data_IF_867531193593
#
_entry.id   IF_867531193593
#
_cell.length_a   1.000
_cell.length_b   1.000
_cell.length_c   1.000
_cell.angle_alpha   90.00
_cell.angle_beta   90.00
_cell.angle_gamma   90.00
#
_symmetry.space_group_name_H-M   'P 1'
#
loop_
_entity.id
_entity.type
_entity.pdbx_description
1 polymer ?
#
# COMPACT_ATOMS: atom_id res chain seq x y z
N UNK A 1 26.02 -3.73 -36.88
CA UNK A 1 25.52 -3.46 -37.80
C UNK A 1 25.84 -4.13 -39.34
N UNK A 2 25.31 -4.50 -40.26
CA UNK A 2 25.86 -5.12 -41.29
C UNK A 2 26.04 -4.56 -42.21
N UNK A 3 27.47 -3.88 -42.96
CA UNK A 3 27.35 -2.91 -44.09
C UNK A 3 27.69 -4.39 -45.31
N UNK A 4 26.65 -4.09 -46.40
CA UNK A 4 26.50 -4.27 -47.60
C UNK A 4 27.35 -4.20 -48.41
N UNK A 5 28.41 -4.70 -49.17
CA UNK A 5 28.85 -4.89 -50.05
C UNK A 5 29.10 -5.58 -51.51
N UNK A 6 28.24 -4.85 -52.77
CA UNK A 6 27.91 -5.17 -53.89
C UNK A 6 29.35 -6.06 -54.84
N UNK A 7 29.33 -7.10 -55.00
CA UNK A 7 30.72 -7.16 -56.08
C UNK A 7 30.23 -7.45 -57.12
N UNK A 8 31.31 -6.15 -57.99
CA UNK A 8 30.56 -6.42 -59.94
C UNK A 8 31.63 -7.30 -60.08
N UNK A 9 31.41 -7.91 -61.33
CA UNK A 9 32.34 -8.98 -62.86
C UNK A 9 32.82 -8.07 -62.96
N UNK A 10 32.90 -6.34 -63.17
CA UNK A 10 34.12 -5.62 -63.71
C UNK A 10 35.05 -5.29 -62.29
N UNK A 11 35.01 -6.27 -61.43
CA UNK A 11 36.02 -5.93 -60.22
C UNK A 11 36.04 -4.75 -59.63
N UNK A 12 34.80 -4.36 -59.45
CA UNK A 12 34.20 -3.28 -58.44
C UNK A 12 33.73 -3.81 -57.14
N UNK A 13 34.05 -3.26 -55.81
CA UNK A 13 33.53 -3.44 -54.73
C UNK A 13 32.93 -1.81 -54.28
N UNK A 14 31.58 -2.34 -54.30
CA UNK A 14 30.31 -0.95 -54.13
C UNK A 14 29.91 -0.99 -52.70
N UNK A 15 30.52 -0.76 -51.40
CA UNK A 15 30.10 -0.46 -50.38
C UNK A 15 28.84 0.34 -50.09
N UNK A 16 27.90 -0.11 -49.05
CA UNK A 16 26.88 1.12 -49.16
C UNK A 16 27.18 2.65 -48.40
N UNK A 17 28.18 2.29 -47.38
CA UNK A 17 29.14 3.53 -46.96
C UNK A 17 30.32 3.60 -46.85
N UNK A 18 30.83 4.46 -47.42
CA UNK A 18 32.46 4.74 -47.59
C UNK A 18 33.20 5.03 -46.00
N UNK A 19 32.56 5.13 -45.30
CA UNK A 19 33.23 4.87 -43.88
C UNK A 19 32.46 4.19 -43.17
N UNK A 20 33.11 3.63 -42.27
CA UNK A 20 33.01 2.18 -41.44
C UNK A 20 33.38 2.42 -39.83
N UNK A 21 32.74 2.73 -39.20
CA UNK A 21 32.12 2.60 -37.56
C UNK A 21 31.62 1.30 -36.89
N UNK A 22 32.36 1.37 -35.62
CA UNK A 22 32.34 0.16 -34.52
C UNK A 22 30.67 0.91 -33.82
N UNK A 23 29.70 0.11 -34.57
CA UNK A 23 28.77 0.31 -33.89
C UNK A 23 27.84 -1.13 -33.04
N UNK A 24 27.78 -0.92 -31.66
CA UNK A 24 27.03 -1.84 -31.08
C UNK A 24 27.71 -2.59 -29.93
N UNK A 25 27.51 -3.39 -28.99
CA UNK A 25 27.84 -3.44 -27.86
C UNK A 25 29.27 -4.74 -27.93
N UNK A 26 29.13 -5.12 -29.44
CA UNK A 26 30.28 -6.45 -29.53
C UNK A 26 31.64 -6.00 -30.26
N UNK A 27 31.51 -4.21 -30.48
CA UNK A 27 32.61 -3.92 -31.41
C UNK A 27 32.84 -4.48 -32.79
N UNK A 28 31.79 -4.94 -33.27
CA UNK A 28 32.36 -5.53 -34.56
C UNK A 28 31.70 -5.02 -36.00
N UNK A 29 32.53 -4.56 -36.85
CA UNK A 29 32.08 -4.81 -38.04
C UNK A 29 31.75 -5.75 -39.10
N UNK A 30 30.75 -6.01 -39.14
CA UNK A 30 30.03 -7.53 -40.31
C UNK A 30 30.05 -6.98 -41.56
N UNK A 31 30.64 -7.18 -42.63
CA UNK A 31 30.69 -6.89 -43.80
C UNK A 31 29.86 -8.19 -44.50
N UNK A 32 29.08 -8.26 -45.27
CA UNK A 32 28.32 -8.86 -46.62
C UNK A 32 28.65 -8.68 -48.00
N UNK A 33 29.10 -9.63 -48.57
CA UNK A 33 29.61 -9.39 -49.72
C UNK A 33 28.16 -10.24 -51.02
N UNK A 34 27.94 -9.61 -51.47
CA UNK A 34 26.62 -10.00 -52.28
C UNK A 34 27.48 -9.95 -54.02
N UNK A 35 27.44 -11.49 -53.93
CA UNK A 35 28.69 -11.51 -55.40
C UNK A 35 27.37 -12.63 -56.84
N UNK A 36 27.36 -11.50 -57.56
CA UNK A 36 26.66 -12.12 -58.85
C UNK A 36 27.10 -13.24 -58.81
N UNK A 37 25.97 -14.29 -59.83
CA UNK A 37 26.17 -15.42 -59.67
C UNK A 37 27.92 -16.15 -60.65
N UNK A 38 28.39 -15.61 -61.73
CA UNK A 38 29.47 -16.27 -62.16
C UNK A 38 30.40 -16.10 -61.19
N UNK A 39 29.91 -15.66 -60.55
CA UNK A 39 31.69 -15.40 -59.22
C UNK A 39 30.97 -16.03 -57.79
N UNK A 40 30.21 -16.67 -57.47
CA UNK A 40 30.00 -17.76 -56.74
C UNK A 40 30.71 -19.16 -56.54
N UNK A 41 30.44 -19.96 -55.63
CA UNK A 41 31.33 -21.31 -56.07
C UNK A 41 32.21 -21.19 -55.43
N UNK A 42 33.34 -20.23 -55.29
CA UNK A 42 34.89 -20.21 -55.02
C UNK A 42 35.02 -19.76 -53.62
N UNK A 43 36.30 -20.09 -53.09
CA UNK A 43 36.72 -20.10 -52.09
C UNK A 43 37.48 -17.90 -52.01
N UNK A 44 37.26 -17.54 -51.08
CA UNK A 44 37.61 -16.18 -50.58
C UNK A 44 38.45 -15.57 -50.03
N UNK A 45 39.37 -14.69 -50.20
CA UNK A 45 39.99 -13.98 -49.18
C UNK A 45 39.89 -12.67 -48.99
N UNK A 46 40.28 -12.15 -47.98
CA UNK A 46 40.03 -10.56 -48.05
C UNK A 46 41.54 -10.33 -48.14
N UNK A 47 42.24 -9.24 -47.99
CA UNK A 47 43.19 -8.34 -48.03
C UNK A 47 43.03 -7.43 -47.55
N UNK A 48 43.54 -7.39 -46.10
CA UNK A 48 43.21 -5.96 -45.59
C UNK A 48 44.44 -4.77 -45.56
N UNK A 49 44.55 -3.60 -45.52
CA UNK A 49 46.02 -2.62 -45.58
C UNK A 49 45.73 -1.42 -44.70
N UNK A 50 46.09 -1.39 -43.75
CA UNK A 50 46.38 -0.27 -42.81
C UNK A 50 47.54 0.12 -42.68
N UNK A 51 47.77 1.69 -42.16
CA UNK A 51 49.25 1.83 -41.60
C UNK A 51 50.14 0.77 -41.07
N UNK A 52 49.35 -0.02 -39.88
CA UNK A 52 50.28 -1.18 -39.09
C UNK A 52 50.31 -2.12 -40.03
N UNK A 53 50.02 -2.51 -41.33
CA UNK A 53 50.65 -3.35 -42.27
C UNK A 53 49.19 -4.28 -43.04
N UNK A 54 50.00 -5.02 -43.73
CA UNK A 54 49.19 -6.31 -44.60
C UNK A 54 48.43 -7.55 -43.76
N UNK A 55 47.22 -7.25 -43.86
CA UNK A 55 46.53 -8.60 -42.84
C UNK A 55 45.69 -9.56 -44.52
N UNK A 56 45.62 -10.68 -43.95
CA UNK A 56 45.27 -11.65 -44.84
C UNK A 56 44.39 -12.53 -44.14
N UNK A 57 43.15 -12.93 -44.75
CA UNK A 57 42.14 -13.51 -43.73
C UNK A 57 41.14 -14.33 -44.41
N UNK A 58 41.03 -15.41 -44.60
CA UNK A 58 40.21 -16.51 -45.29
C UNK A 58 38.79 -16.33 -44.97
N UNK A 59 37.55 -16.68 -45.88
CA UNK A 59 36.29 -16.03 -45.47
C UNK A 59 35.57 -17.24 -46.00
N UNK A 60 35.08 -17.66 -44.72
CA UNK A 60 34.53 -19.75 -44.44
C UNK A 60 33.13 -19.20 -45.05
N UNK A 61 32.20 -17.86 -45.01
CA UNK A 61 30.90 -17.32 -45.64
C UNK A 61 30.61 -15.80 -46.59
N UNK A 62 29.51 -15.72 -47.18
CA UNK A 62 29.38 -14.34 -47.69
C UNK A 62 30.06 -13.26 -46.65
N UNK A 63 29.95 -13.42 -45.24
CA UNK A 63 30.07 -12.23 -44.44
C UNK A 63 31.03 -12.66 -43.84
N UNK A 64 32.07 -11.65 -43.52
CA UNK A 64 33.26 -10.87 -43.07
C UNK A 64 32.96 -10.21 -41.19
N UNK A 65 33.83 -10.67 -40.36
CA UNK A 65 34.01 -9.52 -39.14
C UNK A 65 35.31 -8.82 -39.57
N UNK A 66 35.16 -7.52 -39.29
CA UNK A 66 36.69 -6.94 -39.34
C UNK A 66 37.37 -7.27 -38.21
N UNK A 67 38.32 -7.44 -37.87
CA UNK A 67 39.40 -7.78 -36.72
C UNK A 67 39.77 -6.69 -35.89
N UNK A 68 39.99 -6.57 -34.95
CA UNK A 68 40.11 -5.16 -34.23
C UNK A 68 41.02 -4.54 -34.47
N UNK A 69 42.16 -5.16 -34.86
CA UNK A 69 43.69 -4.91 -35.12
C UNK A 69 43.29 -3.99 -36.21
N UNK A 70 42.80 -4.27 -37.37
CA UNK A 70 42.31 -3.37 -38.58
C UNK A 70 41.41 -2.29 -37.94
N UNK A 71 40.57 -1.93 -37.40
CA UNK A 71 39.91 -0.83 -36.27
C UNK A 71 40.46 -0.28 -36.22
N UNK A 72 41.81 -0.38 -35.26
CA UNK A 72 42.24 0.25 -34.65
C UNK A 72 43.28 2.33 -35.56
N UNK A 73 42.94 2.38 -36.82
CA UNK A 73 43.97 3.18 -37.56
C UNK A 73 42.48 3.87 -38.52
N UNK A 74 42.78 5.04 -38.95
CA UNK A 74 42.02 6.23 -39.54
C UNK A 74 41.68 5.70 -41.03
N UNK A 75 41.81 4.80 -41.71
CA UNK A 75 41.81 4.06 -42.56
C UNK A 75 41.90 2.71 -43.01
N UNK A 76 40.84 2.01 -43.90
CA UNK A 76 41.21 0.53 -44.06
C UNK A 76 40.98 0.59 -45.81
N UNK A 77 42.29 -0.29 -46.33
CA UNK A 77 42.10 -0.47 -47.89
C UNK A 77 41.89 -1.75 -48.03
N UNK A 78 40.63 -2.14 -48.20
CA UNK A 78 40.45 -3.80 -48.80
C UNK A 78 40.44 -4.11 -49.90
N UNK A 79 40.68 -5.45 -50.28
CA UNK A 79 40.56 -6.19 -51.69
C UNK A 79 40.11 -7.48 -51.31
N UNK A 80 38.87 -8.22 -52.03
CA UNK A 80 38.17 -9.68 -51.92
C UNK A 80 38.87 -9.91 -53.18
N UNK A 81 39.84 -10.82 -52.96
CA UNK A 81 40.20 -12.33 -53.73
C UNK A 81 39.43 -13.65 -53.80
N UNK A 82 39.03 -13.95 -54.86
CA UNK A 82 38.39 -15.24 -54.95
C UNK A 82 39.39 -16.65 -55.92
N UNK A 83 39.55 -17.63 -55.12
CA UNK A 83 40.28 -18.67 -55.47
C UNK A 83 39.75 -19.79 -56.20
N UNK A 84 40.32 -20.49 -56.79
CA UNK A 84 39.74 -22.34 -57.12
C UNK A 84 41.19 -23.13 -56.80
N UNK A 85 41.05 -23.73 -55.38
CA UNK A 85 42.19 -24.06 -54.79
C UNK A 85 43.35 -23.24 -54.18
N UNK A 86 44.34 -23.55 -55.57
CA UNK A 86 45.74 -22.25 -55.28
C UNK A 86 45.46 -21.51 -56.29
N UNK A 87 45.06 -21.32 -57.17
CA UNK A 87 44.61 -20.45 -58.20
C UNK A 87 44.06 -19.15 -57.77
N UNK A 88 44.23 -17.83 -57.69
CA UNK A 88 43.36 -16.99 -58.06
C UNK A 88 42.66 -16.70 -59.09
N UNK A 89 41.50 -16.88 -59.62
CA UNK A 89 40.83 -17.08 -60.15
C UNK A 89 40.38 -15.14 -60.76
N UNK A 90 40.40 -14.77 -59.75
CA UNK A 90 39.46 -13.23 -60.08
C UNK A 90 39.83 -12.18 -58.30
N UNK A 91 40.17 -10.84 -58.30
CA UNK A 91 40.49 -10.01 -57.56
C UNK A 91 39.79 -8.48 -58.19
N UNK A 92 39.26 -8.26 -56.60
CA UNK A 92 38.72 -6.63 -56.96
C UNK A 92 39.73 -5.75 -57.23
N UNK A 93 39.25 -4.65 -57.56
CA UNK A 93 40.10 -3.23 -57.23
C UNK A 93 40.21 -2.96 -55.53
N UNK A 94 41.29 -2.45 -54.92
CA UNK A 94 41.35 -2.39 -53.91
C UNK A 94 40.29 -1.02 -53.37
N UNK A 95 39.43 -1.20 -52.41
CA UNK A 95 38.95 0.29 -51.88
C UNK A 95 39.00 0.43 -51.07
N UNK A 96 39.71 1.70 -50.27
CA UNK A 96 39.69 2.68 -49.24
C UNK A 96 38.08 2.92 -48.18
N UNK A 97 38.41 2.66 -47.28
CA UNK A 97 37.55 3.25 -46.46
C UNK A 97 37.90 3.79 -45.26
N UNK A 98 37.53 4.98 -45.23
CA UNK A 98 37.64 6.04 -43.70
C UNK A 98 37.03 4.86 -42.37
N UNK A 99 37.80 4.79 -41.55
CA UNK A 99 37.55 4.48 -39.99
C UNK A 99 37.40 4.84 -39.42
N UNK A 100 36.14 5.28 -38.35
CA UNK A 100 35.56 6.03 -36.94
C UNK A 100 36.31 5.45 -35.67
N UNK A 101 37.45 5.01 -35.25
CA UNK A 101 38.13 4.85 -34.24
C UNK A 101 37.49 5.44 -32.92
N UNK A 102 36.99 4.09 -31.91
CA UNK A 102 36.05 4.72 -31.02
C UNK A 102 36.89 4.52 -29.90
N UNK A 103 38.40 4.45 -29.63
CA UNK A 103 38.85 4.12 -28.57
C UNK A 103 39.74 5.97 -27.65
N UNK A 104 39.25 6.07 -26.54
CA UNK A 104 40.08 7.09 -26.05
C UNK A 104 42.05 7.31 -25.92
N UNK A 105 42.49 7.95 -25.48
CA UNK A 105 44.14 7.99 -25.81
C UNK A 105 44.53 6.95 -24.26
N UNK A 106 44.01 6.66 -23.65
CA UNK A 106 44.09 5.69 -22.36
C UNK A 106 44.28 4.43 -22.88
N UNK A 107 43.44 3.33 -24.04
CA UNK A 107 43.64 2.41 -24.14
C UNK A 107 42.31 1.65 -23.73
N UNK A 108 41.72 2.26 -23.16
CA UNK A 108 40.41 1.65 -22.57
C UNK A 108 39.47 1.94 -23.82
N UNK A 109 38.42 0.95 -23.83
CA UNK A 109 36.74 1.62 -24.11
C UNK A 109 36.33 2.19 -23.12
N UNK A 110 36.02 3.49 -24.40
CA UNK A 110 35.24 4.60 -23.54
C UNK A 110 34.21 4.10 -23.09
N UNK A 111 33.36 3.19 -23.95
CA UNK A 111 31.52 2.85 -24.01
C UNK A 111 31.98 1.76 -22.37
N UNK A 112 33.05 0.98 -22.25
CA UNK A 112 33.35 0.23 -21.02
C UNK A 112 33.41 0.99 -19.66
N UNK A 113 34.26 2.06 -20.10
CA UNK A 113 34.49 2.84 -19.25
C UNK A 113 33.33 3.91 -18.68
N UNK A 114 32.54 4.13 -19.82
CA UNK A 114 31.18 4.59 -19.42
C UNK A 114 30.10 3.95 -18.82
N UNK A 115 29.99 2.89 -19.51
CA UNK A 115 29.34 1.85 -18.75
C UNK A 115 29.71 1.57 -17.42
N UNK A 116 30.83 1.47 -16.88
CA UNK A 116 31.54 1.36 -15.44
C UNK A 116 30.78 2.60 -14.62
N UNK A 117 31.14 3.85 -15.06
CA UNK A 117 31.02 5.12 -14.68
C UNK A 117 29.54 5.01 -14.32
N UNK A 118 28.57 4.53 -15.28
CA UNK A 118 27.41 5.23 -15.52
C UNK A 118 26.93 3.89 -14.51
N UNK A 119 27.10 2.39 -14.36
CA UNK A 119 27.07 1.22 -13.44
C UNK A 119 27.46 2.13 -12.24
N UNK A 120 28.40 2.51 -11.36
CA UNK A 120 28.61 3.38 -10.24
C UNK A 120 28.07 4.82 -9.82
N UNK A 121 27.38 5.36 -11.20
CA UNK A 121 26.44 5.99 -10.54
C UNK A 121 24.85 5.65 -10.37
N UNK A 122 24.61 4.73 -10.85
CA UNK A 122 23.24 4.04 -10.81
C UNK A 122 23.32 3.68 -9.44
N UNK A 123 24.33 2.91 -9.03
CA UNK A 123 25.02 2.08 -7.51
C UNK A 123 24.64 3.19 -6.75
N UNK A 124 24.90 4.42 -6.77
CA UNK A 124 25.51 5.82 -5.71
C UNK A 124 23.68 5.97 -5.74
N UNK A 125 22.91 6.14 -6.75
CA UNK A 125 21.44 7.01 -6.81
C UNK A 125 20.69 5.62 -6.49
N UNK A 126 20.77 4.28 -6.75
CA UNK A 126 19.89 3.46 -6.30
C UNK A 126 20.00 3.03 -4.79
N UNK A 127 21.82 3.27 -4.03
CA UNK A 127 21.98 2.90 -2.88
C UNK A 127 21.39 4.60 -1.93
N UNK A 128 21.15 5.83 -2.73
CA UNK A 128 20.36 7.18 -2.13
C UNK A 128 19.06 6.87 -1.90
N UNK A 129 18.41 6.49 -2.90
CA UNK A 129 17.22 6.53 -3.37
C UNK A 129 16.91 5.24 -1.73
N UNK A 130 17.62 4.20 -2.21
CA UNK A 130 17.46 3.00 -0.71
C UNK A 130 17.60 3.49 0.53
N UNK A 131 18.52 4.68 0.70
CA UNK A 131 18.85 4.95 1.83
C UNK A 131 17.76 5.88 2.78
N UNK A 132 17.14 6.44 1.93
CA UNK A 132 15.89 7.70 1.76
C UNK A 132 14.69 6.49 2.30
N UNK A 133 14.57 5.02 1.55
CA UNK A 133 13.26 4.55 1.76
C UNK A 133 13.54 3.80 3.21
N UNK A 134 14.67 2.97 3.28
CA UNK A 134 15.16 2.25 4.40
C UNK A 134 15.28 3.11 5.66
N UNK A 135 16.13 4.23 5.62
CA UNK A 135 16.59 4.87 6.74
C UNK A 135 18.14 4.70 6.72
N UNK A 136 18.53 3.42 6.22
CA UNK A 136 20.22 3.37 6.23
C UNK A 136 21.00 4.24 5.62
N UNK A 137 22.29 3.87 5.73
CA UNK A 137 23.27 4.60 4.82
C UNK A 137 23.94 3.53 4.31
N UNK A 138 23.34 3.64 2.92
CA UNK A 138 23.66 2.73 1.57
C UNK A 138 24.45 3.49 0.30
N UNK A 139 25.16 4.38 0.67
CA UNK A 139 25.34 5.42 -0.25
C UNK A 139 26.69 4.67 -0.68
N UNK A 140 27.76 3.55 0.25
CA UNK A 140 28.66 2.97 -0.37
C UNK A 140 28.22 1.40 -0.24
N UNK A 141 27.58 0.53 -0.29
CA UNK A 141 26.86 -0.43 -0.26
C UNK A 141 26.88 -1.11 -1.80
N UNK A 142 27.63 -2.36 -1.87
CA UNK A 142 27.70 -3.12 -3.55
C UNK A 142 26.60 -3.08 -4.08
N UNK A 143 26.73 -3.67 -5.34
CA UNK A 143 25.40 -4.12 -5.94
C UNK A 143 24.75 -5.26 -5.48
N UNK A 144 25.35 -6.25 -5.42
CA UNK A 144 24.56 -7.42 -4.80
C UNK A 144 24.01 -7.10 -3.15
N UNK A 145 24.54 -6.80 -2.33
CA UNK A 145 24.00 -5.61 -1.44
C UNK A 145 22.41 -5.34 -1.17
N UNK A 146 22.40 -4.40 -2.30
CA UNK A 146 21.99 -3.15 -2.80
C UNK A 146 20.67 -4.02 -3.23
N UNK A 147 20.54 -4.98 -4.36
CA UNK A 147 19.98 -6.05 -5.19
C UNK A 147 19.55 -6.91 -4.07
N UNK A 148 19.95 -7.45 -2.84
CA UNK A 148 19.61 -8.47 -1.65
C UNK A 148 18.35 -7.54 -1.44
N UNK A 149 19.22 -6.34 -1.06
CA UNK A 149 18.16 -5.28 -0.11
C UNK A 149 16.88 -4.77 -1.09
N UNK A 150 17.22 -4.57 -2.04
CA UNK A 150 15.68 -4.42 -3.33
C UNK A 150 14.87 -5.46 -3.50
N UNK A 151 15.46 -6.73 -3.19
CA UNK A 151 14.65 -8.07 -3.52
C UNK A 151 13.83 -8.38 -1.71
N UNK A 152 14.67 -7.29 -0.69
CA UNK A 152 14.04 -7.87 0.76
C UNK A 152 12.67 -6.64 0.81
N UNK A 153 13.16 -5.53 0.14
CA UNK A 153 11.82 -4.51 -0.15
C UNK A 153 10.36 -5.35 -0.55
N UNK A 154 9.70 -4.98 -0.12
CA UNK A 154 8.16 -5.32 -0.16
C UNK A 154 7.63 -5.40 -1.86
N UNK A 155 8.08 -5.78 -3.13
CA UNK A 155 7.57 -6.03 -4.14
C UNK A 155 6.13 -5.58 -3.61
N UNK A 156 5.48 -4.39 -4.02
CA UNK A 156 4.08 -3.91 -3.87
C UNK A 156 3.07 -5.09 -4.24
N UNK A 157 2.73 -6.05 -3.31
CA UNK A 157 1.79 -6.55 -3.02
C UNK A 157 1.07 -6.27 -1.80
N UNK A 158 -0.30 -5.62 -2.10
CA UNK A 158 -1.52 -5.62 -1.12
C UNK A 158 -1.39 -3.99 -0.63
N UNK A 159 -2.51 -3.41 -1.83
CA UNK A 159 -2.98 -1.78 -1.88
C UNK A 159 -2.16 -1.05 -1.56
N UNK A 160 -2.08 -0.29 -3.30
CA UNK A 160 -1.89 0.97 -3.13
C UNK A 160 -2.75 1.90 -2.44
N UNK A 161 -2.16 2.56 -1.38
CA UNK A 161 -2.77 3.75 -0.38
C UNK A 161 -2.53 4.60 -0.59
N UNK A 162 -3.40 5.38 -1.62
CA UNK A 162 -3.36 7.00 -1.45
C UNK A 162 -3.89 7.92 0.04
N UNK A 163 -3.08 8.44 0.25
CA UNK A 163 -3.07 9.51 1.60
C UNK A 163 -3.11 11.04 1.21
N UNK A 164 -4.80 10.87 1.80
CA UNK A 164 -5.02 12.57 1.28
C UNK A 164 -5.75 13.15 2.56
N UNK A 165 -4.92 12.65 3.46
CA UNK A 165 -4.97 13.16 4.79
C UNK A 165 -4.90 14.30 5.27
N UNK A 166 -3.64 14.97 4.21
CA UNK A 166 -3.06 16.00 4.54
C UNK A 166 -3.55 17.52 3.67
N UNK A 167 -4.88 16.98 2.49
CA UNK A 167 -5.36 17.52 1.77
C UNK A 167 -6.30 18.73 2.44
N UNK A 168 -6.26 19.74 2.26
CA UNK A 168 -7.21 20.93 2.90
C UNK A 168 -8.05 20.91 2.25
N UNK A 169 -7.43 21.35 0.67
CA UNK A 169 -9.09 21.62 -0.08
C UNK A 169 -10.21 20.96 -0.27
N UNK A 170 -9.82 19.89 0.33
CA UNK A 170 -10.94 18.90 0.61
C UNK A 170 -11.75 19.15 1.63
N UNK A 171 -11.59 19.46 2.67
CA UNK A 171 -11.47 19.85 4.20
C UNK A 171 -12.52 21.07 3.56
N UNK A 172 -11.76 21.68 3.34
CA UNK A 172 -12.92 23.20 2.62
C UNK A 172 -13.88 23.16 2.20
N UNK A 173 -14.07 22.09 1.00
CA UNK A 173 -14.72 21.90 0.27
C UNK A 173 -16.26 21.02 0.59
N UNK A 174 -16.10 20.14 1.39
CA UNK A 174 -17.08 19.79 2.49
C UNK A 174 -17.39 20.61 3.59
N UNK A 175 -16.37 21.32 4.03
CA UNK A 175 -17.32 22.51 5.55
C UNK A 175 -18.50 23.19 4.29
N UNK A 176 -18.56 23.48 3.21
CA UNK A 176 -19.07 24.28 2.38
C UNK A 176 -20.39 23.33 1.88
N UNK A 177 -19.92 22.17 1.96
CA UNK A 177 -20.99 21.43 1.15
C UNK A 177 -22.58 21.20 1.71
N UNK A 178 -23.83 21.46 1.55
CA UNK A 178 -25.25 20.72 1.47
C UNK A 178 -25.48 19.85 1.92
N UNK A 179 -25.07 19.06 0.86
CA UNK A 179 -25.28 17.58 0.49
C UNK A 179 -23.90 16.81 0.71
N UNK A 180 -24.32 15.74 1.03
CA UNK A 180 -23.07 14.50 1.16
C UNK A 180 -22.55 14.70 -0.46
N UNK A 181 -20.94 14.69 -0.64
CA UNK A 181 -20.44 14.88 -1.75
C UNK A 181 -20.30 13.67 -2.17
N UNK A 182 -20.65 13.14 -3.66
CA UNK A 182 -20.14 12.19 -4.76
C UNK A 182 -18.96 11.62 -4.82
N UNK A 183 -18.36 12.27 -3.90
CA UNK A 183 -16.60 11.64 -3.15
C UNK A 183 -17.24 10.57 -2.62
N UNK A 184 -17.98 10.58 -1.66
CA UNK A 184 -18.02 9.58 -0.71
C UNK A 184 -19.45 8.56 -1.53
N UNK A 185 -20.18 8.75 -2.52
CA UNK A 185 -21.48 7.90 -3.27
C UNK A 185 -20.86 8.01 -4.86
N UNK A 186 -19.50 6.85 -4.96
CA UNK A 186 -18.92 6.53 -6.08
C UNK A 186 -19.27 7.43 -7.50
N UNK A 187 -19.53 8.57 -7.54
CA UNK A 187 -19.99 9.37 -8.58
C UNK A 187 -18.68 9.79 -9.23
N UNK A 188 -17.47 10.09 -8.42
CA UNK A 188 -16.37 10.58 -9.26
C UNK A 188 -15.57 8.79 -9.08
N UNK A 189 -14.91 8.69 -10.50
CA UNK A 189 -14.30 7.94 -11.20
C UNK A 189 -13.24 7.91 -10.47
N UNK A 190 -13.04 7.69 -9.08
CA UNK A 190 -11.22 7.55 -8.68
C UNK A 190 -11.01 6.03 -9.58
N UNK A 191 -11.76 5.17 -9.70
CA UNK A 191 -11.62 4.25 -10.85
C UNK A 191 -12.18 4.30 -12.00
N UNK A 192 -11.22 3.93 -13.12
CA UNK A 192 -11.22 3.41 -14.32
C UNK A 192 -10.48 5.00 -15.45
N UNK A 193 -9.23 4.87 -15.46
CA UNK A 193 -9.25 4.74 -16.89
C UNK A 193 -9.09 3.26 -17.08
N UNK A 194 -9.58 2.57 -18.11
CA UNK A 194 -10.18 1.42 -18.04
C UNK A 194 -9.17 0.64 -18.77
N UNK A 195 -8.29 -0.14 -17.86
CA UNK A 195 -7.68 -1.40 -19.04
C UNK A 195 -8.46 -2.67 -18.62
N UNK A 196 -8.06 -3.59 -19.93
CA UNK A 196 -8.41 -4.83 -20.17
C UNK A 196 -7.85 -5.76 -19.44
N UNK A 197 -7.14 -5.17 -18.08
CA UNK A 197 -6.70 -6.16 -17.05
C UNK A 197 -7.77 -6.41 -15.67
N UNK A 198 -8.02 -7.56 -15.81
CA UNK A 198 -8.55 -7.65 -13.85
C UNK A 198 -7.81 -7.73 -12.98
N UNK A 199 -6.69 -7.78 -13.07
CA UNK A 199 -5.60 -7.40 -11.93
C UNK A 199 -5.10 -5.90 -11.64
N UNK A 200 -5.73 -5.10 -11.80
CA UNK A 200 -5.12 -3.69 -11.38
C UNK A 200 -4.88 -3.65 -10.21
N UNK A 201 -4.04 -3.49 -9.08
CA UNK A 201 -4.74 -3.14 -7.77
C UNK A 201 -5.32 -2.26 -7.51
N UNK A 202 -6.47 -2.61 -6.26
CA UNK A 202 -7.19 -1.46 -5.75
C UNK A 202 -6.00 -0.77 -5.00
N UNK A 203 -6.28 0.55 -5.72
CA UNK A 203 -6.10 1.66 -5.04
C UNK A 203 -6.98 1.91 -3.77
N UNK A 204 -6.90 2.05 -2.31
CA UNK A 204 -7.31 2.51 -1.57
C UNK A 204 -6.76 3.84 -1.03
N UNK A 205 -7.78 4.32 -0.52
CA UNK A 205 -7.87 6.06 -0.15
C UNK A 205 -7.84 6.27 1.57
N UNK A 206 -7.05 6.92 1.87
CA UNK A 206 -7.48 7.75 3.40
C UNK A 206 -7.87 8.90 3.27
N UNK A 207 -8.80 9.46 3.74
CA UNK A 207 -9.69 10.83 3.83
C UNK A 207 -8.87 11.75 5.15
N UNK A 208 -8.93 12.70 4.69
CA UNK A 208 -8.77 13.84 6.06
C UNK A 208 -10.23 13.45 6.92
N UNK A 209 -9.47 14.64 7.49
CA UNK A 209 -11.17 14.77 8.73
C UNK A 209 -12.02 16.07 7.98
N UNK A 210 -13.10 15.43 7.36
CA UNK A 210 -14.63 15.77 7.06
C UNK A 210 -15.52 17.14 7.75
N UNK A 211 -14.75 18.27 7.92
CA UNK A 211 -15.90 18.76 8.25
C UNK A 211 -17.32 18.95 7.64
N UNK A 212 -18.16 18.02 7.69
CA UNK A 212 -19.32 18.01 6.98
C UNK A 212 -20.66 18.41 8.34
N UNK A 213 -20.47 19.39 8.89
CA UNK A 213 -22.01 20.30 9.74
C UNK A 213 -22.78 20.89 8.90
N UNK A 214 -22.55 20.96 7.66
CA UNK A 214 -23.84 21.21 6.23
C UNK A 214 -24.79 20.39 6.27
N UNK A 215 -24.31 18.86 6.31
CA UNK A 215 -24.97 17.70 5.39
C UNK A 215 -26.10 17.12 6.31
N UNK A 216 -27.07 17.51 6.06
CA UNK A 216 -28.08 16.76 6.72
C UNK A 216 -28.79 15.59 6.46
N UNK A 217 -27.95 14.71 5.71
CA UNK A 217 -28.77 12.73 5.15
C UNK A 217 -27.51 12.72 5.01
N UNK A 218 -27.42 11.17 5.95
CA UNK A 218 -25.98 10.42 5.72
C UNK A 218 -26.85 9.25 5.05
N UNK A 219 -27.87 8.79 4.92
CA UNK A 219 -28.95 8.07 3.98
C UNK A 219 -28.29 6.80 3.47
N UNK A 220 -28.55 5.79 2.54
CA UNK A 220 -28.44 4.55 1.86
C UNK A 220 -28.36 4.77 0.63
N UNK A 221 -28.83 5.71 0.20
CA UNK A 221 -28.48 6.97 -1.02
C UNK A 221 -26.94 7.43 -1.04
N UNK A 222 -26.40 7.68 0.10
CA UNK A 222 -25.12 8.28 0.11
C UNK A 222 -23.49 7.56 0.96
N UNK A 223 -23.87 6.62 -0.06
CA UNK A 223 -23.06 4.88 0.52
C UNK A 223 -21.15 5.61 0.79
N UNK A 224 -20.58 5.09 1.45
CA UNK A 224 -18.65 5.47 1.37
C UNK A 224 -18.78 4.61 0.15
N UNK A 225 -17.73 4.91 -0.57
CA UNK A 225 -17.43 4.03 -1.47
C UNK A 225 -16.19 3.10 -1.04
N UNK A 226 -16.11 1.61 -1.76
CA UNK A 226 -15.49 0.75 -1.61
C UNK A 226 -13.72 0.75 -1.44
N UNK A 227 -13.37 1.79 -2.40
CA UNK A 227 -12.04 2.13 -2.21
C UNK A 227 -11.92 2.27 -0.58
N UNK A 228 -12.74 3.20 -0.33
CA UNK A 228 -12.35 3.83 0.78
C UNK A 228 -11.40 3.47 2.11
N UNK A 229 -10.01 3.12 2.46
CA UNK A 229 -9.97 2.53 3.86
C UNK A 229 -9.94 3.49 5.42
N UNK A 230 -9.55 4.81 5.25
CA UNK A 230 -10.02 5.60 6.64
C UNK A 230 -10.91 6.83 5.83
N UNK A 231 -11.83 7.11 6.87
CA UNK A 231 -12.31 8.66 6.96
C UNK A 231 -12.77 8.90 8.16
N UNK A 232 -13.27 10.00 7.70
CA UNK A 232 -13.63 10.73 9.70
C UNK A 232 -14.33 12.18 9.16
N UNK A 233 -16.00 11.85 9.59
CA UNK A 233 -16.97 13.00 9.58
C UNK A 233 -17.41 13.41 10.66
N UNK A 234 -17.80 14.87 10.46
CA UNK A 234 -18.66 15.90 11.30
C UNK A 234 -20.11 15.35 11.10
N UNK A 235 -20.73 14.93 12.13
CA UNK A 235 -22.43 14.24 12.18
C UNK A 235 -23.23 15.28 12.91
N UNK A 236 -22.63 16.44 13.94
CA UNK A 236 -23.50 17.12 14.34
C UNK A 236 -24.32 17.53 14.31
N UNK A 237 -24.87 18.00 12.74
CA UNK A 237 -25.91 18.50 12.07
C UNK A 237 -27.14 17.63 11.55
N UNK A 238 -27.15 16.38 11.65
CA UNK A 238 -27.82 15.95 11.18
C UNK A 238 -29.55 15.80 11.89
N UNK A 239 -30.56 16.48 11.87
CA UNK A 239 -31.89 16.64 13.17
C UNK A 239 -32.38 15.28 12.87
N UNK A 240 -32.56 14.75 14.50
CA UNK A 240 -33.43 13.65 14.32
C UNK A 240 -34.41 13.53 13.78
N UNK A 241 -34.98 12.85 13.53
CA UNK A 241 -36.46 11.90 13.24
C UNK A 241 -36.60 10.59 13.04
N UNK A 242 -35.42 9.65 12.54
CA UNK A 242 -35.80 8.38 12.32
C UNK A 242 -34.41 7.60 11.98
N UNK A 243 -33.77 7.78 12.79
CA UNK A 243 -32.15 7.24 12.93
C UNK A 243 -31.50 6.21 12.11
N UNK A 244 -33.11 5.42 12.04
CA UNK A 244 -32.87 3.79 11.46
C UNK A 244 -32.62 3.56 9.37
N UNK A 245 -32.75 5.03 8.92
CA UNK A 245 -32.43 5.28 7.89
C UNK A 245 -31.89 6.24 7.00
N UNK A 246 -31.61 7.37 8.54
CA UNK A 246 -30.33 8.95 8.36
C UNK A 246 -29.19 8.09 8.27
N UNK A 247 -28.47 7.00 8.94
CA UNK A 247 -27.42 6.71 8.83
C UNK A 247 -26.65 5.20 8.27
N UNK A 248 -27.69 5.20 7.08
CA UNK A 248 -27.14 3.78 6.33
C UNK A 248 -25.93 3.89 5.51
N UNK A 249 -25.40 5.66 5.13
CA UNK A 249 -24.08 5.71 4.49
C UNK A 249 -23.53 4.50 5.15
N UNK A 250 -23.43 4.29 6.41
CA UNK A 250 -22.31 3.09 7.19
C UNK A 250 -22.82 1.89 7.37
N UNK A 251 -23.70 1.31 6.97
CA UNK A 251 -24.43 -0.08 7.44
C UNK A 251 -23.83 -0.70 5.71
N UNK A 252 -23.86 -1.90 6.16
CA UNK A 252 -23.78 -3.00 5.58
C UNK A 252 -22.01 -2.71 4.71
N UNK A 253 -20.87 -3.80 5.00
CA UNK A 253 -19.86 -3.90 4.68
C UNK A 253 -19.58 -3.18 3.81
N UNK A 254 -18.80 -1.97 3.43
CA UNK A 254 -18.07 -1.70 2.40
C UNK A 254 -16.92 -2.25 2.50
N UNK A 255 -16.47 -3.04 1.26
CA UNK A 255 -15.08 -3.93 1.20
C UNK A 255 -13.91 -3.38 2.15
N UNK A 256 -13.79 -1.95 2.14
CA UNK A 256 -11.93 -1.59 2.47
C UNK A 256 -12.28 -0.78 3.47
N UNK A 257 -13.86 -0.18 3.89
CA UNK A 257 -13.43 0.70 5.38
C UNK A 257 -13.24 -0.32 6.65
N UNK A 258 -11.42 0.53 6.84
CA UNK A 258 -11.19 -0.24 7.96
C UNK A 258 -11.72 0.96 9.74
N UNK A 259 -11.31 1.89 9.05
CA UNK A 259 -11.39 3.05 10.19
C UNK A 259 -12.22 3.70 9.82
N UNK A 260 -13.26 4.29 11.13
CA UNK A 260 -14.04 5.30 10.52
C UNK A 260 -14.14 6.25 11.65
N UNK A 261 -13.93 7.93 11.46
CA UNK A 261 -14.44 8.73 13.15
C UNK A 261 -15.59 9.60 12.55
N UNK A 262 -16.31 9.87 13.63
CA UNK A 262 -17.30 10.24 13.56
C UNK A 262 -17.19 11.64 15.25
N UNK A 263 -17.65 12.56 14.78
CA UNK A 263 -17.92 13.72 15.77
C UNK A 263 -19.13 14.49 15.76
N UNK A 264 -19.26 15.01 16.63
CA UNK A 264 -20.93 15.59 16.76
C UNK A 264 -21.83 14.31 17.02
N UNK A 265 -21.73 12.91 17.46
CA UNK A 265 -22.37 11.76 17.77
C UNK A 265 -23.31 11.84 18.75
N UNK A 266 -23.00 13.23 19.65
CA UNK A 266 -24.40 13.74 20.76
C UNK A 266 -25.42 13.94 20.14
N UNK A 267 -25.45 14.70 18.99
CA UNK A 267 -26.61 14.99 18.50
C UNK A 267 -27.50 14.14 17.95
N UNK A 268 -26.97 13.27 18.32
CA UNK A 268 -27.86 11.54 17.50
C UNK A 268 -28.46 11.11 18.45
N UNK A 269 -30.29 10.68 18.26
CA UNK A 269 -30.68 9.86 19.47
C UNK A 269 -30.61 8.30 19.73
N UNK A 270 -30.02 7.88 17.55
CA UNK A 270 -29.63 6.43 18.19
C UNK A 270 -28.81 6.15 17.26
N UNK A 271 -27.66 5.11 17.69
CA UNK A 271 -26.74 4.46 16.80
C UNK A 271 -27.50 3.01 16.42
N UNK A 272 -28.47 2.96 16.73
CA UNK A 272 -29.35 1.53 16.26
C UNK A 272 -28.93 0.83 14.93
N UNK A 273 -28.28 -0.21 14.84
CA UNK A 273 -27.99 -0.85 13.53
C UNK A 273 -26.80 -0.03 12.54
N UNK A 274 -26.52 1.38 13.42
CA UNK A 274 -25.74 1.61 12.29
C UNK A 274 -24.18 1.22 11.83
N UNK A 275 -23.79 0.62 12.46
CA UNK A 275 -22.39 -0.28 11.78
C UNK A 275 -22.47 -1.79 11.54
N UNK A 276 -23.83 -2.05 11.68
CA UNK A 276 -24.17 -3.34 10.95
C UNK A 276 -24.36 -4.20 10.02
N UNK A 277 -23.42 -5.24 10.12
CA UNK A 277 -22.58 -6.10 9.13
C UNK A 277 -21.39 -5.54 8.42
N UNK A 278 -20.34 -4.62 8.98
CA UNK A 278 -19.44 -3.95 8.87
C UNK A 278 -17.82 -5.15 9.13
N UNK A 279 -17.83 -6.20 7.90
CA UNK A 279 -16.98 -7.24 8.76
C UNK A 279 -15.82 -6.65 8.17
N UNK A 280 -15.43 -5.79 7.81
CA UNK A 280 -13.90 -5.36 7.14
C UNK A 280 -13.34 -3.81 8.47
N UNK A 281 -14.81 -3.46 9.31
CA UNK A 281 -14.12 -2.06 10.30
C UNK A 281 -13.25 -2.77 11.06
N UNK A 282 -12.57 -1.93 11.90
CA UNK A 282 -11.38 -2.39 12.79
C UNK A 282 -11.60 -1.36 13.81
N UNK A 283 -11.83 -0.19 13.25
CA UNK A 283 -11.65 0.80 14.58
C UNK A 283 -13.17 1.53 13.97
N UNK A 284 -13.40 2.16 14.92
CA UNK A 284 -14.35 3.38 15.23
C UNK A 284 -13.84 4.11 16.42
N UNK A 285 -13.86 5.27 15.62
CA UNK A 285 -13.75 6.83 16.70
C UNK A 285 -14.75 7.68 16.78
N UNK A 286 -15.34 7.38 17.91
CA UNK A 286 -16.96 8.71 18.39
C UNK A 286 -16.58 9.46 19.37
N UNK A 287 -16.34 11.04 18.80
CA UNK A 287 -15.88 11.88 19.32
C UNK A 287 -17.21 13.12 19.60
N UNK A 288 -17.08 13.92 20.83
CA UNK A 288 -18.25 15.13 21.18
C UNK A 288 -17.27 16.16 21.08
N UNK A 289 -18.17 17.55 20.57
CA UNK A 289 -17.81 18.78 19.92
C UNK A 289 -16.73 18.77 19.15
N UNK A 290 -15.91 17.78 18.15
CA UNK A 290 -14.86 18.31 17.33
C UNK A 290 -13.63 18.49 18.12
N UNK A 291 -13.38 18.48 19.33
CA UNK A 291 -12.32 18.32 19.79
C UNK A 291 -11.74 16.51 20.33
N UNK A 292 -10.01 16.79 19.81
CA UNK A 292 -9.97 15.45 20.06
C UNK A 292 -8.97 15.85 21.54
N UNK A 293 -10.13 16.23 22.54
CA UNK A 293 -9.41 16.04 24.08
C UNK A 293 -10.38 15.89 24.54
N UNK A 294 -9.96 15.23 25.62
CA UNK A 294 -10.51 14.91 26.91
C UNK A 294 -12.36 14.74 27.13
N UNK A 295 -12.59 14.09 28.06
CA UNK A 295 -14.11 13.67 27.75
C UNK A 295 -15.47 14.83 28.63
N UNK A 296 -15.60 15.28 28.05
CA UNK A 296 -17.03 16.16 28.90
C UNK A 296 -18.33 15.30 28.51
N UNK A 297 -18.92 14.93 29.62
CA UNK A 297 -20.17 14.21 29.79
C UNK A 297 -21.64 14.04 29.26
N UNK A 298 -21.38 14.43 27.51
CA UNK A 298 -22.78 14.38 27.07
C UNK A 298 -22.89 13.47 25.71
N UNK A 299 -23.02 12.26 25.80
CA UNK A 299 -23.34 11.07 24.94
C UNK A 299 -24.63 11.08 24.99
N UNK A 300 -25.53 11.59 24.06
CA UNK A 300 -27.27 10.85 24.39
C UNK A 300 -27.32 10.09 23.37
N UNK A 301 -26.73 8.99 22.81
CA UNK A 301 -27.48 7.90 22.24
C UNK A 301 -28.99 7.47 23.09
N UNK A 302 -30.11 7.19 22.21
CA UNK A 302 -31.40 6.66 23.08
C UNK A 302 -31.67 5.47 22.58
N UNK A 303 -30.83 4.76 21.73
CA UNK A 303 -30.69 3.08 21.32
C UNK A 303 -29.47 3.00 21.01
N UNK A 304 -29.33 1.33 20.99
CA UNK A 304 -27.97 0.89 20.99
C UNK A 304 -28.13 -0.51 19.94
N UNK A 305 -29.54 -0.59 19.91
CA UNK A 305 -29.57 -2.13 19.36
C UNK A 305 -29.06 -2.32 18.37
N UNK A 306 -28.13 -3.68 17.99
CA UNK A 306 -27.40 -3.82 17.07
C UNK A 306 -26.95 -3.43 16.56
N UNK A 307 -25.78 -2.21 17.15
CA UNK A 307 -25.24 -0.90 16.78
C UNK A 307 -23.68 -1.62 15.89
N UNK A 308 -23.29 -2.29 16.35
CA UNK A 308 -22.18 -3.14 16.06
C UNK A 308 -22.04 -4.91 15.62
N UNK A 309 -23.29 -5.11 15.27
CA UNK A 309 -23.58 -6.39 15.16
C UNK A 309 -22.44 -6.83 14.00
N UNK A 310 -22.04 -8.40 13.87
CA UNK A 310 -21.74 -8.80 12.65
C UNK A 310 -20.29 -7.74 11.94
N UNK A 311 -19.37 -6.76 13.37
CA UNK A 311 -18.43 -6.33 13.19
C UNK A 311 -17.20 -7.29 13.42
N UNK A 312 -17.18 -7.84 12.60
CA UNK A 312 -16.26 -9.26 13.15
C UNK A 312 -14.81 -9.08 13.33
N UNK A 313 -14.42 -8.18 12.36
CA UNK A 313 -12.83 -7.29 12.96
C UNK A 313 -12.96 -6.33 13.94
N UNK A 314 -13.73 -5.35 14.37
CA UNK A 314 -13.57 -4.64 14.88
C UNK A 314 -13.18 -4.66 16.05
N UNK A 315 -11.63 -4.47 16.30
CA UNK A 315 -10.73 -3.71 17.22
C UNK A 315 -11.08 -3.07 18.57
N UNK A 316 -11.30 -1.99 18.34
CA UNK A 316 -11.18 -0.90 18.69
C UNK A 316 -12.52 0.41 18.72
N UNK A 317 -13.57 0.52 19.88
CA UNK A 317 -14.28 1.75 19.95
C UNK A 317 -13.84 2.57 21.04
N UNK A 318 -13.19 3.77 20.27
CA UNK A 318 -12.30 5.06 20.81
C UNK A 318 -12.92 6.23 21.24
N UNK A 319 -12.41 7.07 21.42
CA UNK A 319 -13.04 8.18 21.19
C UNK A 319 -14.00 8.37 23.04
N UNK A 320 -14.91 9.10 22.68
CA UNK A 320 -15.65 9.35 24.05
C UNK A 320 -16.22 7.89 24.64
N UNK A 321 -16.43 7.45 26.34
CA UNK A 321 -17.25 6.04 26.72
C UNK A 321 -18.76 6.78 25.98
N UNK A 322 -19.57 5.16 26.00
CA UNK A 322 -20.76 4.55 25.54
C UNK A 322 -21.71 5.40 26.91
N UNK A 323 -22.54 6.41 26.60
CA UNK A 323 -23.19 6.84 27.50
C UNK A 323 -24.70 5.66 27.56
N UNK A 324 -24.88 4.49 28.33
CA UNK A 324 -25.92 4.06 28.62
C UNK A 324 -27.04 4.62 28.83
N UNK A 325 -26.98 5.94 29.73
CA UNK A 325 -28.26 6.29 30.65
C UNK A 325 -29.57 6.69 30.42
N UNK A 326 -29.56 6.45 28.92
CA UNK A 326 -31.06 7.43 28.22
C UNK A 326 -31.95 5.80 27.55
N UNK A 327 -31.23 4.58 28.01
CA UNK A 327 -31.72 2.98 27.32
C UNK A 327 -31.39 2.06 28.10
N UNK A 328 -32.09 1.04 28.11
CA UNK A 328 -31.68 0.20 28.57
C UNK A 328 -32.07 -1.15 27.49
N UNK A 329 -32.27 -0.90 26.18
CA UNK A 329 -32.05 -1.78 25.04
C UNK A 329 -30.79 -1.53 24.28
N UNK A 330 -30.25 -2.37 23.90
CA UNK A 330 -28.44 -2.54 23.69
C UNK A 330 -28.76 -4.23 22.99
N UNK A 331 -30.39 -4.69 22.74
CA UNK A 331 -30.23 -6.43 22.06
C UNK A 331 -29.12 -6.10 21.15
N UNK A 332 -28.23 -7.55 21.04
CA UNK A 332 -27.47 -7.27 19.60
C UNK A 332 -26.44 -6.70 19.58
N UNK A 333 -26.07 -5.97 20.61
CA UNK A 333 -25.17 -4.76 20.22
C UNK A 333 -23.62 -4.94 19.92
N UNK A 334 -23.21 -6.08 20.14
CA UNK A 334 -21.96 -6.56 19.87
C UNK A 334 -22.15 -7.95 19.98
N UNK A 335 -23.30 -8.91 19.17
CA UNK A 335 -23.38 -9.77 18.45
C UNK A 335 -22.20 -10.30 17.63
N UNK A 336 -21.80 -11.06 16.92
CA UNK A 336 -20.38 -11.58 16.15
C UNK A 336 -19.01 -10.63 16.42
N UNK A 337 -19.17 -9.70 17.55
CA UNK A 337 -18.22 -8.99 17.59
C UNK A 337 -16.72 -9.59 17.97
N UNK A 338 -15.98 -10.57 17.62
CA UNK A 338 -14.91 -11.56 18.50
C UNK A 338 -13.99 -10.79 18.43
N UNK A 339 -13.55 -10.04 17.44
CA UNK A 339 -12.24 -9.18 17.70
C UNK A 339 -12.39 -7.89 18.84
N UNK A 340 -13.28 -8.02 19.09
CA UNK A 340 -13.29 -6.59 20.04
C UNK A 340 -12.44 -6.13 21.36
N UNK A 341 -11.49 -5.53 21.46
CA UNK A 341 -10.64 -5.73 22.86
C UNK A 341 -10.74 -4.11 23.47
N UNK A 342 -11.44 -3.43 22.73
CA UNK A 342 -11.22 -1.83 23.67
C UNK A 342 -12.80 -1.27 22.91
N UNK A 343 -13.42 -1.11 24.46
CA UNK A 343 -14.62 -0.35 24.09
C UNK A 343 -14.98 0.18 26.18
N UNK A 344 -15.31 1.57 25.84
CA UNK A 344 -15.69 2.18 27.29
C UNK A 344 -16.86 2.63 27.48
N UNK A 345 -17.55 2.45 28.40
CA UNK A 345 -18.56 3.29 28.89
C UNK A 345 -18.93 3.77 29.74
N UNK A 346 -19.49 4.88 29.97
CA UNK A 346 -20.09 5.90 30.82
C UNK A 346 -20.29 5.56 32.57
N UNK A 347 -19.50 6.01 33.58
CA UNK A 347 -19.38 5.47 34.62
C UNK A 347 -21.08 5.49 34.99
N UNK A 348 -21.83 3.98 35.57
CA UNK A 348 -23.29 4.47 36.40
C UNK A 348 -24.22 4.31 35.39
N UNK A 349 -24.10 4.22 33.81
CA UNK A 349 -25.00 4.35 32.58
C UNK A 349 -25.72 3.04 32.51
N UNK A 350 -24.93 2.17 32.60
CA UNK A 350 -25.32 0.40 32.21
C UNK A 350 -26.48 0.04 32.97
N UNK A 351 -27.91 0.36 32.69
CA UNK A 351 -28.98 0.08 33.59
C UNK A 351 -29.80 -1.13 33.27
N UNK A 352 -29.51 -1.98 32.01
CA UNK A 352 -30.05 -3.12 31.71
C UNK A 352 -29.34 -4.27 30.85
N UNK A 353 -29.43 -5.49 30.22
CA UNK A 353 -28.76 -6.61 30.52
C UNK A 353 -28.00 -6.51 28.96
N UNK A 354 -26.51 -6.29 29.72
CA UNK A 354 -25.25 -6.44 28.55
C UNK A 354 -24.82 -7.67 28.31
N UNK A 355 -24.80 -7.93 26.89
CA UNK A 355 -24.33 -9.22 26.38
C UNK A 355 -22.65 -8.51 25.72
N UNK A 356 -22.17 -9.22 26.12
CA UNK A 356 -20.57 -9.50 25.63
C UNK A 356 -20.20 -10.87 24.97
N UNK A 357 -20.72 -12.03 25.45
CA UNK A 357 -20.75 -13.14 24.97
C UNK A 357 -19.60 -14.08 23.97
N UNK A 358 -20.05 -12.76 22.24
CA UNK A 358 -19.05 -12.66 21.13
C UNK A 358 -18.14 -12.31 21.42
N UNK A 359 -17.63 -11.41 22.38
CA UNK A 359 -16.14 -10.25 22.57
C UNK A 359 -15.09 -10.83 23.45
N UNK A 360 -14.89 -12.33 22.63
CA UNK A 360 -13.45 -12.91 23.51
C UNK A 360 -12.35 -12.15 23.42
N UNK A 361 -12.02 -10.99 22.96
CA UNK A 361 -10.91 -9.96 22.71
C UNK A 361 -10.73 -9.07 24.00
N UNK A 362 -11.62 -8.42 24.63
CA UNK A 362 -11.85 -7.49 25.64
C UNK A 362 -11.00 -7.46 26.57
N UNK A 363 -10.03 -9.03 26.99
CA UNK A 363 -9.17 -9.02 27.64
C UNK A 363 -7.58 -8.04 27.49
N UNK A 364 -7.81 -8.23 26.31
CA UNK A 364 -6.22 -7.75 25.48
C UNK A 364 -5.87 -5.78 25.91
N UNK A 365 -7.05 -5.51 26.48
CA UNK A 365 -6.55 -3.90 26.50
C UNK A 365 -6.63 -3.14 24.98
N UNK A 366 -6.37 -1.64 24.79
CA UNK A 366 -5.64 -0.80 23.62
C UNK A 366 -4.74 -1.41 23.06
N UNK A 367 -4.73 -1.03 21.47
CA UNK A 367 -3.41 -1.13 20.77
C UNK A 367 -2.50 -2.60 20.89
N UNK A 368 -2.85 -3.46 21.03
CA UNK A 368 -2.21 -4.98 21.18
C UNK A 368 -1.29 -5.00 22.04
N UNK A 369 -1.73 -4.63 23.21
CA UNK A 369 -0.79 -4.53 24.64
C UNK A 369 -0.48 -5.65 24.69
N UNK A 370 1.03 -6.17 25.04
CA UNK A 370 2.13 -7.08 24.92
C UNK A 370 1.55 -8.18 26.05
N UNK A 371 0.60 -7.69 27.31
CA UNK A 371 0.06 -8.40 28.13
C UNK A 371 -1.54 -7.99 28.17
N UNK A 372 -2.20 -9.11 29.08
CA UNK A 372 -3.57 -8.54 28.96
C UNK A 372 -3.86 -7.73 30.55
N UNK A 373 -4.84 -6.75 29.49
CA UNK A 373 -5.18 -5.31 30.64
C UNK A 373 -6.43 -5.44 30.46
N UNK A 374 -7.04 -5.25 32.09
CA UNK A 374 -8.21 -5.35 32.43
C UNK A 374 -9.11 -4.06 31.90
N UNK A 375 -8.45 -2.86 32.00
CA UNK A 375 -9.66 -1.20 30.95
C UNK A 375 -10.26 -1.29 31.02
N UNK A 376 -11.34 -2.51 29.83
CA UNK A 376 -12.22 -2.49 29.71
C UNK A 376 -13.17 -3.21 30.50
N UNK A 377 -12.44 -3.88 31.14
CA UNK A 377 -13.42 -4.88 32.32
C UNK A 377 -13.44 -4.25 33.42
N UNK A 378 -12.73 -2.92 33.65
CA UNK A 378 -12.69 -2.29 34.54
C UNK A 378 -14.28 -1.00 34.20
N UNK A 379 -13.65 -0.69 33.09
CA UNK A 379 -14.58 0.43 32.50
C UNK A 379 -16.32 -0.52 32.27
N UNK A 380 -16.50 -1.94 32.13
CA UNK A 380 -17.77 -2.46 32.65
C UNK A 380 -18.42 -2.04 33.79
N UNK A 381 -17.16 -2.55 35.03
CA UNK A 381 -17.59 -2.48 35.92
C UNK A 381 -18.25 -0.73 36.82
N UNK A 382 -17.04 -0.17 36.45
CA UNK A 382 -17.30 1.48 36.69
C UNK A 382 -18.64 1.63 35.68
N UNK A 383 -19.18 1.05 34.26
CA UNK A 383 -20.62 1.37 33.62
C UNK A 383 -21.29 0.98 34.46
N UNK A 384 -21.52 0.30 35.29
CA UNK A 384 -22.80 -0.53 35.98
C UNK A 384 -23.51 0.18 37.01
N UNK A 385 -24.52 0.89 37.11
CA UNK A 385 -25.26 1.44 38.19
C UNK A 385 -25.26 1.33 39.60
N UNK A 386 -25.10 1.60 40.21
CA UNK A 386 -25.47 1.03 41.58
C UNK A 386 -26.77 0.72 42.01
N UNK A 387 -26.51 -0.72 42.20
CA UNK A 387 -27.75 -1.58 43.29
C UNK A 387 -28.37 -1.29 44.13
N UNK A 388 -29.58 -1.00 44.11
CA UNK A 388 -30.72 -1.02 45.12
C UNK A 388 -31.73 -2.01 45.44
N UNK A 389 -32.01 -1.93 46.87
CA UNK A 389 -33.05 -3.02 47.12
C UNK A 389 -34.40 -2.49 46.29
N UNK A 390 -34.97 -3.80 45.49
CA UNK A 390 -36.23 -3.37 44.38
C UNK A 390 -36.08 -3.41 42.90
N UNK A 391 -34.88 -2.99 43.07
CA UNK A 391 -34.40 -2.90 41.59
C UNK A 391 -34.17 -4.11 40.80
N UNK A 392 -34.46 -4.31 39.64
CA UNK A 392 -33.81 -5.80 38.55
C UNK A 392 -32.48 -5.43 38.51
N UNK A 393 -32.36 -7.24 38.76
CA UNK A 393 -30.85 -7.54 38.43
C UNK A 393 -30.37 -7.26 37.10
N UNK A 394 -28.87 -6.57 36.87
CA UNK A 394 -28.59 -6.83 35.50
C UNK A 394 -27.93 -7.73 35.32
N UNK A 395 -28.25 -8.62 33.99
CA UNK A 395 -27.12 -9.29 33.32
C UNK A 395 -25.93 -9.30 32.52
N UNK A 396 -24.81 -9.54 33.02
CA UNK A 396 -23.59 -9.06 32.01
C UNK A 396 -23.38 -10.84 31.73
N UNK A 397 -23.08 -10.69 30.26
CA UNK A 397 -22.90 -11.83 29.83
C UNK A 397 -21.49 -12.00 29.10
N UNK A 398 -20.48 -12.66 29.76
CA UNK A 398 -19.45 -12.58 29.25
C UNK A 398 -18.92 -13.61 28.44
N UNK A 399 -18.27 -13.56 27.58
CA UNK A 399 -16.96 -15.36 26.70
C UNK A 399 -16.78 -15.89 27.91
N UNK A 400 -16.52 -16.91 27.51
CA UNK A 400 -15.91 -17.77 28.93
C UNK A 400 -15.12 -18.00 28.71
N UNK A 401 -14.02 -17.81 28.32
CA UNK A 401 -13.08 -17.23 28.63
C UNK A 401 -12.82 -15.60 29.42
N UNK A 402 -13.29 -15.03 29.09
CA UNK A 402 -13.12 -13.71 29.65
C UNK A 402 -13.90 -13.91 31.87
N UNK A 403 -14.51 -14.91 31.42
CA UNK A 403 -15.11 -15.15 33.31
C UNK A 403 -13.89 -15.82 34.35
N UNK A 404 -13.13 -16.43 33.17
CA UNK A 404 -11.69 -16.56 34.18
C UNK A 404 -10.76 -15.19 34.89
N UNK A 405 -10.66 -14.55 33.67
CA UNK A 405 -9.77 -13.01 34.00
C UNK A 405 -10.96 -12.04 35.24
N UNK A 406 -12.13 -11.97 35.40
CA UNK A 406 -13.14 -11.24 35.88
C UNK A 406 -12.29 -11.84 37.87
N UNK A 407 -12.02 -13.32 38.04
CA UNK A 407 -12.33 -13.54 39.64
C UNK A 407 -10.32 -13.49 39.57
N UNK A 408 -9.85 -13.27 38.39
CA UNK A 408 -7.81 -13.04 38.27
C UNK A 408 -7.44 -11.84 38.73
N UNK A 409 -8.79 -11.06 37.99
CA UNK A 409 -8.36 -9.26 38.18
C UNK A 409 -8.15 -8.89 40.17
N UNK A 410 -7.98 -7.91 40.27
CA UNK A 410 -7.97 -7.09 41.45
C UNK A 410 -8.72 -5.86 40.98
N UNK A 411 -9.24 -4.89 41.87
CA UNK A 411 -9.36 -3.33 41.99
C UNK A 411 -9.50 -3.22 43.33
N UNK A 412 -9.56 -1.80 43.48
CA UNK A 412 -9.72 -0.60 44.48
C UNK A 412 -10.85 0.39 44.14
N UNK A 413 -11.32 0.91 44.88
CA UNK A 413 -11.92 2.26 44.59
C UNK A 413 -11.40 3.20 45.15
N UNK A 414 -10.76 4.17 44.00
CA UNK A 414 -10.18 5.61 43.69
C UNK A 414 -10.89 6.46 45.13
N UNK A 415 -10.25 6.64 45.63
CA UNK A 415 -10.95 7.34 46.78
C UNK A 415 -11.40 9.48 46.04
N UNK A 416 -10.69 9.62 45.04
CA UNK A 416 -10.71 10.67 45.10
C UNK A 416 -12.23 11.16 43.42
N UNK A 417 -12.39 9.95 42.75
CA UNK A 417 -13.32 9.76 42.08
C UNK A 417 -14.44 9.04 42.34
N UNK A 418 -14.55 7.80 43.17
CA UNK A 418 -14.97 6.84 43.52
C UNK A 418 -15.35 5.75 42.64
N UNK A 419 -14.58 6.00 41.84
CA UNK A 419 -14.39 4.84 40.53
C UNK A 419 -13.63 3.74 40.99
N UNK A 420 -13.60 2.72 40.67
CA UNK A 420 -12.77 1.39 40.57
C UNK A 420 -11.66 1.87 39.23
N UNK A 421 -10.49 1.22 39.84
CA UNK A 421 -9.21 0.92 39.27
C UNK A 421 -8.63 -0.18 39.24
N UNK A 422 -7.65 -0.62 38.34
CA UNK A 422 -6.80 -1.92 38.45
C UNK A 422 -5.74 -1.86 39.62
N UNK A 423 -5.58 -2.88 40.62
CA UNK A 423 -5.09 -2.77 41.60
C UNK A 423 -4.52 -4.10 41.75
N UNK A 424 -3.11 -4.46 42.49
CA UNK A 424 -2.21 -5.64 42.79
C UNK A 424 -2.86 -6.67 43.80
N UNK A 425 -3.77 -5.42 44.93
CA UNK A 425 -4.48 -6.32 45.97
C UNK A 425 -6.00 -5.27 46.23
N UNK A 426 -6.81 -5.96 46.65
CA UNK A 426 -8.53 -5.82 46.87
C UNK A 426 -9.38 -6.85 46.21
N UNK A 427 -10.43 -6.18 45.65
CA UNK A 427 -11.67 -6.94 45.60
C UNK A 427 -11.42 -7.71 44.54
N UNK A 428 -11.97 -8.92 43.86
CA UNK A 428 -11.84 -9.33 42.40
C UNK A 428 -13.04 -8.48 41.84
N UNK A 429 -13.01 -8.56 40.38
CA UNK A 429 -13.62 -7.74 39.64
C UNK A 429 -15.10 -8.17 39.76
N UNK A 430 -15.01 -10.11 39.51
CA UNK A 430 -16.20 -10.72 39.86
C UNK A 430 -16.78 -10.37 41.15
N UNK A 431 -16.21 -10.42 42.38
CA UNK A 431 -17.18 -10.08 43.61
C UNK A 431 -17.96 -8.60 43.31
N UNK A 432 -17.20 -7.35 43.24
CA UNK A 432 -17.46 -6.38 43.28
C UNK A 432 -19.22 -6.22 42.22
N UNK A 433 -18.75 -6.55 41.29
CA UNK A 433 -20.10 -6.82 40.04
C UNK A 433 -21.11 -7.89 41.00
N UNK A 434 -20.84 -8.82 41.49
CA UNK A 434 -21.96 -9.44 42.30
C UNK A 434 -22.24 -8.67 43.46
N UNK A 435 -21.27 -8.86 44.33
CA UNK A 435 -22.13 -8.23 45.70
C UNK A 435 -22.37 -6.60 45.92
N UNK A 436 -21.57 -5.70 45.31
CA UNK A 436 -21.70 -4.56 45.11
C UNK A 436 -22.82 -3.38 44.19
N UNK A 437 -22.58 -4.50 43.07
CA UNK A 437 -23.65 -3.67 42.09
C UNK A 437 -24.91 -5.00 41.63
N UNK A 438 -25.04 -5.97 42.10
CA UNK A 438 -26.21 -6.59 42.40
C UNK A 438 -26.43 -7.19 40.77
N UNK A 439 -25.41 -7.48 40.53
CA UNK A 439 -24.87 -8.58 38.68
C UNK A 439 -25.03 -9.46 38.70
N UNK A 440 -25.34 -10.49 37.67
CA UNK A 440 -25.55 -11.61 37.71
C UNK A 440 -25.11 -11.95 36.48
N UNK A 441 -23.66 -12.15 36.30
CA UNK A 441 -22.48 -12.86 35.08
C UNK A 441 -23.15 -13.91 34.97
N UNK A 442 -23.01 -14.21 33.46
CA UNK A 442 -23.54 -15.09 32.74
C UNK A 442 -22.84 -15.56 31.74
#
# INVERSE_FOLDING_TARGET
MINRITVSEKRGLFPEYSSLGTVGERNATTLLFLLPASLRGYSKKIVCVTSQGGFDYEVSNDTFDLPSEVLTDSTLKLQLVLKDGNKVIWKSIPYTFTLNPTLDDSGENPITKAKTEQKEADRAELGETLSDLTGQDLKEADWDELIDIANELPLKTDRDVLDLTNYTALTNAFEHATTAPSLLTGGYKLDKEEPDVPESAEILIKLPYLNTKNVTNFGWQTPISDSIEECSFDISSSPDANARYNFGMFQKGRACLRKLGLTGVEHINSLSNMFINSPVLNEIALYVNGEFIVPTEVYRATFYSDAFNGCRKLKYIVGNPLDMSVTSDYGGMFKYCQSLQYVRFKPKTINGDLDLSDCSGIIKGKYEASSDDPGTLISVLNGVRDYSAGMNKITIKFHTFVKDYLTSWRCERDPETGLYVSANQGMTLATVLTSEKGVIIA
#
